data_IF_271292583585
#
_entry.id   IF_271292583585
#
_cell.length_a   1.000
_cell.length_b   1.000
_cell.length_c   1.000
_cell.angle_alpha   90.00
_cell.angle_beta   90.00
_cell.angle_gamma   90.00
#
_symmetry.space_group_name_H-M   'P 1'
#
loop_
_entity.id
_entity.type
_entity.pdbx_description
1 polymer ?
2 water ?
#
# COMPACT_ATOMS: atom_id res chain seq x y z
N UNK A 1 -3.77 -0.87 13.96
CA UNK A 1 -3.26 -1.78 12.90
C UNK A 1 -2.96 -3.16 13.48
N UNK A 2 -4.00 -3.98 13.63
CA UNK A 2 -3.86 -5.33 14.18
C UNK A 2 -3.42 -6.37 13.15
N UNK A 3 -3.14 -7.58 13.62
CA UNK A 3 -2.71 -8.66 12.73
C UNK A 3 -3.87 -9.00 11.80
N UNK A 4 -5.08 -9.01 12.35
CA UNK A 4 -6.28 -9.31 11.58
C UNK A 4 -6.44 -8.34 10.41
N UNK A 5 -6.31 -7.05 10.70
CA UNK A 5 -6.43 -6.03 9.67
C UNK A 5 -5.40 -6.23 8.56
N UNK A 6 -4.17 -6.54 8.94
CA UNK A 6 -3.11 -6.76 7.96
C UNK A 6 -3.36 -8.03 7.15
N UNK A 7 -3.97 -9.03 7.78
CA UNK A 7 -4.26 -10.27 7.09
C UNK A 7 -5.37 -10.05 6.06
N UNK A 8 -6.32 -9.18 6.39
CA UNK A 8 -7.42 -8.87 5.49
C UNK A 8 -6.88 -8.12 4.27
N UNK A 9 -5.92 -7.24 4.51
CA UNK A 9 -5.30 -6.45 3.45
C UNK A 9 -4.54 -7.34 2.47
N UNK A 10 -3.83 -8.34 2.99
CA UNK A 10 -3.09 -9.25 2.14
C UNK A 10 -4.07 -10.07 1.28
N UNK A 11 -5.19 -10.47 1.87
CA UNK A 11 -6.18 -11.25 1.14
C UNK A 11 -6.82 -10.39 0.06
N UNK A 12 -7.11 -9.14 0.40
CA UNK A 12 -7.72 -8.21 -0.54
C UNK A 12 -6.83 -7.93 -1.75
N UNK A 13 -5.55 -7.69 -1.50
CA UNK A 13 -4.62 -7.39 -2.59
C UNK A 13 -4.36 -8.59 -3.48
N UNK A 14 -4.38 -9.79 -2.90
CA UNK A 14 -4.16 -11.00 -3.69
C UNK A 14 -5.31 -11.18 -4.67
N UNK A 15 -6.52 -10.92 -4.19
CA UNK A 15 -7.70 -11.05 -5.04
C UNK A 15 -7.64 -10.03 -6.17
N UNK A 16 -7.29 -8.79 -5.84
CA UNK A 16 -7.20 -7.74 -6.86
C UNK A 16 -6.12 -8.10 -7.87
N UNK A 17 -4.99 -8.61 -7.38
CA UNK A 17 -3.90 -8.99 -8.27
C UNK A 17 -4.34 -10.10 -9.22
N UNK A 18 -5.18 -11.01 -8.73
CA UNK A 18 -5.67 -12.10 -9.56
C UNK A 18 -6.58 -11.56 -10.66
N UNK A 19 -7.40 -10.58 -10.32
CA UNK A 19 -8.30 -9.99 -11.30
C UNK A 19 -7.46 -9.33 -12.40
N UNK A 20 -6.39 -8.65 -12.01
CA UNK A 20 -5.52 -7.98 -12.97
C UNK A 20 -4.84 -8.98 -13.88
N UNK A 21 -4.51 -10.16 -13.35
CA UNK A 21 -3.88 -11.19 -14.15
C UNK A 21 -4.89 -11.71 -15.17
N UNK A 22 -6.15 -11.80 -14.75
CA UNK A 22 -7.22 -12.27 -15.62
C UNK A 22 -7.44 -11.25 -16.73
N UNK A 23 -7.27 -9.97 -16.40
CA UNK A 23 -7.45 -8.90 -17.36
C UNK A 23 -6.34 -8.91 -18.40
N UNK A 24 -5.11 -9.15 -17.96
CA UNK A 24 -3.98 -9.20 -18.88
C UNK A 24 -4.19 -10.36 -19.86
N UNK A 25 -4.73 -11.45 -19.35
CA UNK A 25 -4.99 -12.63 -20.18
C UNK A 25 -6.08 -12.32 -21.20
N UNK A 26 -7.12 -11.63 -20.75
CA UNK A 26 -8.23 -11.26 -21.61
C UNK A 26 -7.79 -10.32 -22.73
N UNK A 27 -7.00 -9.32 -22.36
CA UNK A 27 -6.50 -8.33 -23.32
C UNK A 27 -5.49 -8.93 -24.29
N UNK A 28 -4.70 -9.88 -23.80
CA UNK A 28 -3.69 -10.55 -24.61
C UNK A 28 -4.37 -11.45 -25.64
N UNK A 29 -5.60 -11.84 -25.35
CA UNK A 29 -6.38 -12.71 -26.23
C UNK A 29 -6.99 -11.89 -27.37
N UNK A 30 -7.06 -10.58 -27.18
CA UNK A 30 -7.62 -9.68 -28.19
C UNK A 30 -6.55 -9.13 -29.13
N UNK A 31 -5.32 -9.09 -28.66
CA UNK A 31 -4.22 -8.55 -29.45
C UNK A 31 -3.63 -9.48 -30.52
N UNK A 32 -3.08 -10.62 -30.12
CA UNK A 32 -2.50 -11.51 -31.12
C UNK A 32 -2.07 -12.91 -30.69
N UNK A 33 -1.29 -13.55 -31.56
CA UNK A 33 -0.80 -14.91 -31.35
C UNK A 33 0.11 -15.08 -30.14
N UNK A 34 0.85 -14.03 -29.80
CA UNK A 34 1.77 -14.10 -28.68
C UNK A 34 2.83 -15.15 -28.97
N UNK B 1 4.28 -15.76 12.95
CA UNK B 1 3.39 -14.83 12.20
C UNK B 1 3.50 -13.42 12.76
N UNK B 2 4.66 -12.80 12.60
CA UNK B 2 4.89 -11.45 13.11
C UNK B 2 4.18 -10.39 12.29
N UNK B 3 3.97 -9.23 12.89
CA UNK B 3 3.32 -8.12 12.22
C UNK B 3 4.21 -7.68 11.06
N UNK B 4 5.52 -7.79 11.26
CA UNK B 4 6.49 -7.41 10.26
C UNK B 4 6.40 -8.28 9.01
N UNK B 5 6.13 -9.57 9.19
CA UNK B 5 6.03 -10.47 8.05
C UNK B 5 4.81 -10.10 7.22
N UNK B 6 3.75 -9.66 7.89
CA UNK B 6 2.52 -9.28 7.20
C UNK B 6 2.69 -7.95 6.47
N UNK B 7 3.35 -6.99 7.11
CA UNK B 7 3.56 -5.70 6.46
C UNK B 7 4.42 -5.88 5.21
N UNK B 8 5.41 -6.76 5.29
CA UNK B 8 6.28 -7.01 4.14
C UNK B 8 5.52 -7.69 3.00
N UNK B 9 4.52 -8.49 3.34
CA UNK B 9 3.73 -9.19 2.33
C UNK B 9 2.83 -8.19 1.62
N UNK B 10 2.35 -7.20 2.37
CA UNK B 10 1.49 -6.17 1.80
C UNK B 10 2.31 -5.36 0.80
N UNK B 11 3.48 -4.90 1.25
CA UNK B 11 4.35 -4.11 0.40
C UNK B 11 4.72 -4.86 -0.88
N UNK B 12 4.96 -6.17 -0.75
CA UNK B 12 5.31 -7.02 -1.88
C UNK B 12 4.16 -7.13 -2.88
N UNK B 13 2.96 -7.33 -2.36
CA UNK B 13 1.78 -7.46 -3.20
C UNK B 13 1.34 -6.14 -3.82
N UNK B 14 1.57 -5.03 -3.12
CA UNK B 14 1.19 -3.72 -3.64
C UNK B 14 2.06 -3.35 -4.84
N UNK B 15 3.35 -3.66 -4.75
CA UNK B 15 4.28 -3.37 -5.84
C UNK B 15 3.90 -4.23 -7.05
N UNK B 16 3.52 -5.47 -6.77
CA UNK B 16 3.11 -6.41 -7.82
C UNK B 16 1.82 -5.90 -8.47
N UNK B 17 0.94 -5.35 -7.65
CA UNK B 17 -0.34 -4.81 -8.10
C UNK B 17 -0.14 -3.68 -9.11
N UNK B 18 0.73 -2.74 -8.76
CA UNK B 18 1.03 -1.60 -9.61
C UNK B 18 1.70 -1.98 -10.92
N UNK B 19 2.54 -3.00 -10.89
CA UNK B 19 3.21 -3.45 -12.10
C UNK B 19 2.18 -4.04 -13.05
N UNK B 20 1.13 -4.64 -12.49
CA UNK B 20 0.07 -5.23 -13.29
C UNK B 20 -0.88 -4.13 -13.79
N UNK B 21 -1.07 -3.10 -12.97
CA UNK B 21 -1.93 -1.99 -13.35
C UNK B 21 -1.34 -1.29 -14.57
N UNK B 22 -0.01 -1.20 -14.59
CA UNK B 22 0.70 -0.56 -15.69
C UNK B 22 0.62 -1.39 -16.96
N UNK B 23 0.69 -2.71 -16.81
CA UNK B 23 0.63 -3.62 -17.95
C UNK B 23 -0.75 -3.61 -18.60
N UNK B 24 -1.80 -3.59 -17.79
CA UNK B 24 -3.17 -3.58 -18.30
C UNK B 24 -3.49 -2.25 -18.98
N UNK B 25 -2.96 -1.16 -18.44
CA UNK B 25 -3.21 0.16 -19.01
C UNK B 25 -2.55 0.24 -20.38
N UNK B 26 -1.43 -0.45 -20.52
CA UNK B 26 -0.69 -0.47 -21.77
C UNK B 26 -1.41 -1.33 -22.82
N UNK B 27 -1.81 -2.53 -22.42
CA UNK B 27 -2.50 -3.44 -23.34
C UNK B 27 -3.82 -2.86 -23.82
N UNK B 28 -4.44 -2.02 -22.99
CA UNK B 28 -5.71 -1.40 -23.33
C UNK B 28 -5.55 -0.39 -24.47
N UNK B 29 -4.46 0.37 -24.43
CA UNK B 29 -4.19 1.36 -25.46
C UNK B 29 -3.91 0.64 -26.78
N UNK B 30 -3.37 -0.57 -26.67
CA UNK B 30 -3.04 -1.39 -27.83
C UNK B 30 -4.27 -1.97 -28.50
N UNK B 31 -5.24 -2.42 -27.70
CA UNK B 31 -6.46 -3.02 -28.23
C UNK B 31 -7.51 -2.00 -28.63
N UNK B 32 -7.38 -0.77 -28.15
CA UNK B 32 -8.34 0.26 -28.48
C UNK B 32 -9.38 0.51 -27.40
N UNK B 33 -9.18 -0.12 -26.25
CA UNK B 33 -10.09 0.03 -25.12
C UNK B 33 -9.71 1.31 -24.38
N UNK B 34 -10.69 2.14 -24.05
CA UNK B 34 -10.40 3.40 -23.36
C UNK B 34 -10.96 3.49 -21.94
N UNK C 1 -4.11 2.21 -13.37
CA UNK C 1 -4.30 3.25 -12.32
C UNK C 1 -4.37 4.66 -12.92
N UNK C 2 -5.52 5.31 -12.77
CA UNK C 2 -5.70 6.66 -13.29
C UNK C 2 -4.87 7.62 -12.45
N UNK C 3 -4.41 8.72 -13.05
CA UNK C 3 -3.60 9.69 -12.32
C UNK C 3 -4.33 10.26 -11.11
N UNK C 4 -5.59 10.65 -11.29
CA UNK C 4 -6.39 11.21 -10.21
C UNK C 4 -6.51 10.22 -9.07
N UNK C 5 -6.61 8.94 -9.41
CA UNK C 5 -6.74 7.87 -8.43
C UNK C 5 -5.49 7.77 -7.55
N UNK C 6 -4.32 7.88 -8.17
CA UNK C 6 -3.06 7.80 -7.44
C UNK C 6 -2.85 9.05 -6.59
N UNK C 7 -3.23 10.20 -7.13
CA UNK C 7 -3.08 11.46 -6.41
C UNK C 7 -3.95 11.47 -5.16
N UNK C 8 -5.14 10.89 -5.27
CA UNK C 8 -6.06 10.81 -4.15
C UNK C 8 -5.50 9.89 -3.07
N UNK C 9 -4.76 8.87 -3.50
CA UNK C 9 -4.17 7.90 -2.59
C UNK C 9 -3.05 8.53 -1.77
N UNK C 10 -2.20 9.30 -2.43
CA UNK C 10 -1.10 9.97 -1.75
C UNK C 10 -1.69 10.91 -0.69
N UNK C 11 -2.70 11.68 -1.08
CA UNK C 11 -3.35 12.61 -0.16
C UNK C 11 -3.94 11.88 1.04
N UNK C 12 -4.47 10.69 0.81
CA UNK C 12 -5.08 9.89 1.86
C UNK C 12 -4.02 9.34 2.82
N UNK C 13 -2.91 8.87 2.27
CA UNK C 13 -1.82 8.32 3.07
C UNK C 13 -1.03 9.40 3.80
N UNK C 14 -1.02 10.61 3.25
CA UNK C 14 -0.32 11.73 3.88
C UNK C 14 -1.07 12.19 5.12
N UNK C 15 -2.40 12.20 5.04
CA UNK C 15 -3.23 12.61 6.16
C UNK C 15 -3.11 11.62 7.31
N UNK C 16 -3.07 10.33 6.98
CA UNK C 16 -2.95 9.27 7.98
C UNK C 16 -1.55 9.35 8.59
N UNK C 17 -0.58 9.70 7.75
CA UNK C 17 0.81 9.81 8.17
C UNK C 17 0.98 10.88 9.25
N UNK C 18 0.42 12.06 9.01
CA UNK C 18 0.52 13.15 9.98
C UNK C 18 -0.30 12.84 11.23
N UNK C 19 -1.39 12.11 11.06
CA UNK C 19 -2.23 11.76 12.20
C UNK C 19 -1.46 10.76 13.06
N UNK C 20 -0.60 9.97 12.43
CA UNK C 20 0.20 8.99 13.16
C UNK C 20 1.36 9.70 13.85
N UNK C 21 1.99 10.63 13.13
CA UNK C 21 3.11 11.39 13.67
C UNK C 21 2.68 12.14 14.91
N UNK C 22 1.44 12.62 14.91
CA UNK C 22 0.90 13.36 16.04
C UNK C 22 0.74 12.42 17.23
N UNK C 23 0.20 11.23 16.98
CA UNK C 23 -0.03 10.24 18.03
C UNK C 23 1.27 9.76 18.69
N UNK C 24 2.33 9.59 17.91
CA UNK C 24 3.59 9.13 18.49
C UNK C 24 4.23 10.22 19.33
N UNK C 25 4.04 11.47 18.94
CA UNK C 25 4.62 12.59 19.68
C UNK C 25 3.92 12.73 21.03
N UNK C 26 2.66 12.32 21.07
CA UNK C 26 1.88 12.39 22.29
C UNK C 26 2.35 11.30 23.25
N UNK C 27 2.51 10.09 22.73
CA UNK C 27 2.95 8.97 23.54
C UNK C 27 4.38 9.13 24.01
N UNK C 28 5.23 9.68 23.14
CA UNK C 28 6.63 9.88 23.49
C UNK C 28 6.74 10.68 24.79
N UNK C 29 5.92 11.71 24.91
CA UNK C 29 5.93 12.55 26.10
C UNK C 29 5.30 11.81 27.27
N UNK C 30 4.19 11.13 27.00
CA UNK C 30 3.50 10.35 28.02
C UNK C 30 4.46 9.36 28.66
N UNK C 31 5.45 8.90 27.89
CA UNK C 31 6.42 7.93 28.38
C UNK C 31 7.77 8.53 28.76
N UNK C 32 7.87 9.85 28.72
CA UNK C 32 9.11 10.51 29.08
C UNK C 32 10.26 10.30 28.11
N UNK C 33 10.02 9.57 27.02
CA UNK C 33 11.06 9.33 26.03
C UNK C 33 11.45 10.64 25.36
N UNK C 34 12.56 10.62 24.64
CA UNK C 34 13.07 11.79 23.93
C UNK C 34 11.96 12.72 23.45
N UNK D 1 3.73 15.05 -13.36
CA UNK D 1 4.53 13.86 -12.97
C UNK D 1 3.98 12.61 -13.65
N UNK D 2 4.78 11.55 -13.64
CA UNK D 2 4.38 10.29 -14.27
C UNK D 2 3.59 9.44 -13.29
N UNK D 3 3.04 8.34 -13.80
CA UNK D 3 2.27 7.42 -12.97
C UNK D 3 3.28 6.69 -12.07
N UNK D 4 4.46 6.42 -12.62
CA UNK D 4 5.54 5.74 -11.91
C UNK D 4 5.95 6.48 -10.64
N UNK D 5 6.21 7.78 -10.78
CA UNK D 5 6.60 8.60 -9.64
C UNK D 5 5.51 8.61 -8.57
N UNK D 6 4.25 8.64 -9.01
CA UNK D 6 3.14 8.65 -8.07
C UNK D 6 2.98 7.30 -7.40
N UNK D 7 3.32 6.23 -8.11
CA UNK D 7 3.22 4.89 -7.54
C UNK D 7 4.35 4.69 -6.54
N UNK D 8 5.48 5.36 -6.79
CA UNK D 8 6.63 5.28 -5.90
C UNK D 8 6.33 6.01 -4.59
N UNK D 9 5.62 7.12 -4.69
CA UNK D 9 5.27 7.92 -3.51
C UNK D 9 4.25 7.19 -2.64
N UNK D 10 3.35 6.44 -3.27
CA UNK D 10 2.33 5.69 -2.54
C UNK D 10 3.02 4.59 -1.74
N UNK D 11 3.93 3.87 -2.38
CA UNK D 11 4.63 2.79 -1.70
C UNK D 11 5.51 3.33 -0.58
N UNK D 12 6.09 4.50 -0.80
CA UNK D 12 6.94 5.13 0.19
C UNK D 12 6.15 5.56 1.43
N UNK D 13 5.00 6.17 1.21
CA UNK D 13 4.17 6.63 2.32
C UNK D 13 3.58 5.48 3.13
N UNK D 14 3.27 4.37 2.47
CA UNK D 14 2.70 3.21 3.16
C UNK D 14 3.74 2.60 4.09
N UNK D 15 4.99 2.57 3.63
CA UNK D 15 6.08 2.02 4.41
C UNK D 15 6.33 2.90 5.64
N UNK D 16 6.26 4.21 5.45
CA UNK D 16 6.46 5.16 6.54
C UNK D 16 5.32 5.02 7.54
N UNK D 17 4.12 4.78 7.03
CA UNK D 17 2.95 4.63 7.88
C UNK D 17 3.07 3.37 8.73
N UNK D 18 3.51 2.27 8.13
CA UNK D 18 3.66 1.03 8.87
C UNK D 18 4.68 1.20 9.99
N UNK D 19 5.73 1.96 9.72
CA UNK D 19 6.76 2.19 10.73
C UNK D 19 6.20 3.02 11.88
N UNK D 20 5.37 4.01 11.54
CA UNK D 20 4.77 4.88 12.55
C UNK D 20 3.79 4.08 13.41
N UNK D 21 3.18 3.07 12.82
CA UNK D 21 2.25 2.24 13.56
C UNK D 21 3.05 1.34 14.49
N UNK D 22 4.25 0.96 14.05
CA UNK D 22 5.12 0.12 14.86
C UNK D 22 5.60 0.90 16.07
N UNK D 23 5.82 2.20 15.88
CA UNK D 23 6.28 3.06 16.96
C UNK D 23 5.17 3.23 17.99
N UNK D 24 3.94 3.41 17.50
CA UNK D 24 2.78 3.58 18.37
C UNK D 24 2.57 2.35 19.25
N UNK D 25 2.80 1.17 18.68
CA UNK D 25 2.63 -0.07 19.43
C UNK D 25 3.75 -0.25 20.44
N UNK D 26 4.94 0.20 20.08
CA UNK D 26 6.10 0.10 20.95
C UNK D 26 6.00 1.05 22.14
N UNK D 27 5.48 2.25 21.89
CA UNK D 27 5.35 3.26 22.93
C UNK D 27 4.17 2.99 23.85
N UNK D 28 3.15 2.31 23.34
CA UNK D 28 1.98 1.98 24.14
C UNK D 28 2.40 0.94 25.16
N UNK D 29 3.38 0.12 24.78
CA UNK D 29 3.91 -0.93 25.65
C UNK D 29 4.72 -0.34 26.80
N UNK D 30 5.45 0.73 26.50
CA UNK D 30 6.28 1.40 27.50
C UNK D 30 5.54 2.17 28.58
N UNK D 31 4.38 2.73 28.25
CA UNK D 31 3.62 3.51 29.22
C UNK D 31 3.22 2.77 30.49
N UNK D 32 3.02 1.46 30.41
CA UNK D 32 2.64 0.71 31.59
C UNK D 32 3.55 -0.46 31.92
N UNK D 33 4.82 -0.36 31.55
CA UNK D 33 5.78 -1.44 31.81
C UNK D 33 6.01 -1.70 33.30
N UNK D 34 5.99 -2.98 33.66
CA UNK D 34 6.21 -3.43 35.04
C UNK D 34 6.76 -4.85 34.97
#
# INVERSE_FOLDING_TARGET
>A
MSVKELEDKVEELLSKNYHLENEVARLKKLVGER
>B
MSVKELEDKVEELLSKNYHLENEVARLKKLVGER
>C
MSVKELEDKVEELLSKNYHLENEVARLKKLVGER
>D
MSVKELEDKVEELLSKNYHLENEVARLKKLVGER
#
